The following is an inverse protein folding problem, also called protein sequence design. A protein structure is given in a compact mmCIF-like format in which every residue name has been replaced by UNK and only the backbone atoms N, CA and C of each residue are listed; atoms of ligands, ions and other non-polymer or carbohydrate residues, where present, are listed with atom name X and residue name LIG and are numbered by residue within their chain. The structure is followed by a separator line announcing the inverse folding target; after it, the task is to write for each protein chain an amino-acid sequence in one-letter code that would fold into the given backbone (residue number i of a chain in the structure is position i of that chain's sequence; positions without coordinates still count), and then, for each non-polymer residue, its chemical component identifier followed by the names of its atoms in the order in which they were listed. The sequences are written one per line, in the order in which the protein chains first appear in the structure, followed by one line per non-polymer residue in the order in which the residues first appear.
data_IF_011343922352
#
_entry.id   IF_011343922352
#
_cell.length_a   1.000
_cell.length_b   1.000
_cell.length_c   1.000
_cell.angle_alpha   90.00
_cell.angle_beta   90.00
_cell.angle_gamma   90.00
#
_symmetry.space_group_name_H-M   'P 1'
#
loop_
_entity.id
_entity.type
_entity.pdbx_description
1 polymer ?
#
# COMPACT_ATOMS: atom_id res chain seq x y z
N UNK A 1 -2.55 -25.83 -5.77
CA UNK A 1 -1.63 -25.42 -5.34
C UNK A 1 -3.22 -24.31 -3.81
N UNK A 2 -2.34 -24.12 -2.86
CA UNK A 2 -3.96 -23.96 -2.01
C UNK A 2 -3.43 -22.19 -2.08
N UNK A 3 -4.03 -21.83 -2.40
CA UNK A 3 -4.06 -20.17 -2.26
C UNK A 3 -3.91 -19.72 -0.66
N UNK A 4 -3.38 -19.03 -0.51
CA UNK A 4 -2.98 -18.74 1.00
C UNK A 4 -3.80 -17.67 0.94
N UNK A 5 -3.93 -17.19 1.87
CA UNK A 5 -5.17 -15.74 2.29
C UNK A 5 -3.62 -14.74 1.94
N UNK A 6 -4.38 -13.92 1.31
CA UNK A 6 -3.40 -12.57 1.16
C UNK A 6 -3.19 -11.70 2.35
N UNK A 7 -1.56 -11.27 2.24
CA UNK A 7 -1.26 -10.16 3.73
C UNK A 7 -0.94 -8.52 3.18
N UNK A 8 -1.57 -7.52 3.70
CA UNK A 8 -1.41 -6.63 3.14
C UNK A 8 -1.17 -5.55 3.82
N UNK A 9 0.20 -4.64 3.40
CA UNK A 9 0.41 -3.84 4.28
C UNK A 9 0.31 -2.26 3.57
N UNK A 10 -1.07 -1.56 4.07
CA UNK A 10 -1.44 -0.13 2.86
C UNK A 10 -1.12 0.65 4.14
N UNK A 11 -0.05 1.85 3.49
CA UNK A 11 0.72 2.85 4.13
C UNK A 11 -0.08 4.57 4.05
N UNK A 12 -0.82 5.33 4.95
CA UNK A 12 -1.09 6.17 4.38
C UNK A 12 -0.27 7.34 3.40
N UNK A 13 0.85 7.99 4.49
CA UNK A 13 2.02 8.71 3.61
C UNK A 13 3.19 8.04 4.56
N UNK A 14 4.25 8.69 4.69
CA UNK A 14 5.92 9.21 5.53
C UNK A 14 6.51 7.79 5.21
N UNK A 15 7.07 7.12 6.28
CA UNK A 15 8.49 5.79 6.02
C UNK A 15 9.37 6.65 5.71
N UNK A 16 10.40 5.69 4.76
CA UNK A 16 11.92 6.04 4.64
C UNK A 16 11.64 6.63 2.93
N UNK A 17 10.55 6.69 2.45
CA UNK A 17 10.33 7.26 1.03
C UNK A 17 10.73 9.04 1.15
N UNK A 18 10.19 9.87 2.80
CA UNK A 18 10.20 10.50 3.07
C UNK A 18 10.83 11.02 4.38
N UNK A 19 11.80 10.21 4.78
CA UNK A 19 13.06 10.10 5.56
C UNK A 19 12.48 10.23 6.92
N UNK A 20 11.11 10.00 7.36
CA UNK A 20 10.06 10.04 8.40
C UNK A 20 9.68 8.89 9.05
N UNK A 21 9.22 8.82 10.05
CA UNK A 21 8.55 7.58 11.45
C UNK A 21 9.55 6.31 10.50
N UNK A 22 10.55 6.14 11.12
CA UNK A 22 11.66 4.64 10.95
C UNK A 22 10.63 3.94 11.90
N UNK A 23 10.11 3.76 12.45
CA UNK A 23 9.17 2.65 13.46
C UNK A 23 8.54 1.93 12.43
N UNK A 24 7.96 2.61 11.31
CA UNK A 24 7.20 1.79 10.06
C UNK A 24 7.30 0.85 9.89
N UNK A 25 8.40 0.89 9.14
CA UNK A 25 9.47 -0.31 8.56
C UNK A 25 9.94 -1.50 9.48
N UNK A 26 10.45 -0.98 10.62
CA UNK A 26 10.42 -2.20 11.90
C UNK A 26 8.92 -2.61 12.17
N UNK A 27 7.95 -2.26 12.19
CA UNK A 27 6.96 -2.43 12.04
C UNK A 27 6.46 -3.49 10.76
N UNK A 28 6.65 -2.84 9.66
CA UNK A 28 6.57 -3.97 8.61
C UNK A 28 7.42 -5.42 8.43
N UNK A 29 8.78 -4.96 8.75
CA UNK A 29 9.64 -6.23 9.17
C UNK A 29 9.01 -7.19 10.11
N UNK A 30 8.72 -6.80 10.87
CA UNK A 30 7.96 -7.84 11.89
C UNK A 30 6.94 -8.65 11.51
N UNK A 31 6.20 -8.05 10.51
CA UNK A 31 5.35 -9.25 9.95
C UNK A 31 5.63 -10.04 9.10
N UNK A 32 7.06 -10.03 8.51
CA UNK A 32 7.53 -11.13 7.87
C UNK A 32 7.57 -12.24 8.54
N UNK A 33 7.15 -13.40 8.01
CA UNK A 33 7.56 -14.46 8.67
C UNK A 33 8.28 -15.44 8.84
N UNK A 34 10.17 -14.58 8.46
CA UNK A 34 11.28 -14.92 8.38
C UNK A 34 11.61 -13.24 9.64
N UNK A 35 13.00 -14.24 10.80
CA UNK A 35 13.60 -13.36 11.65
C UNK A 35 14.37 -12.19 10.97
N UNK A 36 14.90 -12.42 9.42
CA UNK A 36 15.29 -11.35 8.68
C UNK A 36 14.59 -11.78 7.12
N UNK A 37 14.01 -10.69 6.75
CA UNK A 37 13.19 -10.92 5.70
C UNK A 37 14.09 -10.76 4.41
N UNK A 38 14.06 -11.22 3.14
CA UNK A 38 14.26 -10.55 1.74
C UNK A 38 13.47 -9.83 1.24
N UNK A 39 13.91 -8.59 0.99
CA UNK A 39 13.21 -7.27 0.59
C UNK A 39 13.05 -6.71 -0.82
N UNK A 40 11.94 -6.86 -1.28
CA UNK A 40 11.81 -6.16 -2.42
C UNK A 40 11.34 -4.34 -2.52
N UNK A 41 11.53 -3.36 -3.54
CA UNK A 41 11.09 -2.38 -3.71
C UNK A 41 10.31 -2.38 -5.34
N UNK A 42 9.61 -1.61 -5.29
CA UNK A 42 9.12 -1.32 -6.83
C UNK A 42 8.80 0.43 -6.84
N UNK A 43 9.96 0.77 -7.26
CA UNK A 43 9.85 1.71 -7.84
C UNK A 43 8.90 2.96 -8.85
N UNK A 44 7.81 2.05 -9.75
CA UNK A 44 7.46 2.31 -10.96
C UNK A 44 6.73 3.70 -10.09
N UNK A 45 5.77 3.73 -9.05
CA UNK A 45 5.22 5.30 -8.85
C UNK A 45 5.74 6.44 -9.33
N UNK A 46 6.93 6.31 -9.06
CA UNK A 46 7.98 7.48 -9.15
C UNK A 46 8.92 7.30 -10.14
N UNK A 47 9.17 6.50 -10.79
CA UNK A 47 9.64 6.37 -12.41
C UNK A 47 10.77 5.91 -11.78
N UNK A 48 11.04 4.89 -11.07
CA UNK A 48 12.31 4.68 -10.20
C UNK A 48 13.53 5.20 -10.03
N UNK A 49 12.72 6.73 -9.47
CA UNK A 49 13.54 7.62 -8.66
C UNK A 49 14.48 7.36 -8.38
N UNK A 50 15.98 7.71 -8.05
CA UNK A 50 17.28 6.83 -7.98
C UNK A 50 17.70 7.30 -6.40
N UNK A 51 16.74 8.38 -5.91
CA UNK A 51 16.62 9.38 -4.55
C UNK A 51 16.12 7.85 -3.45
N UNK A 52 14.87 7.78 -4.27
CA UNK A 52 13.97 7.11 -3.05
C UNK A 52 14.26 5.18 -3.28
N UNK A 53 15.23 5.12 -4.52
CA UNK A 53 15.98 3.61 -4.53
C UNK A 53 17.01 3.61 -3.57
N UNK A 54 17.70 4.43 -3.19
CA UNK A 54 18.96 5.16 -2.36
C UNK A 54 18.23 5.14 -0.83
N UNK A 55 17.52 5.58 -0.46
CA UNK A 55 16.91 5.37 0.90
C UNK A 55 16.49 4.06 0.99
N UNK A 56 15.48 3.86 0.10
CA UNK A 56 15.44 2.32 0.12
C UNK A 56 16.66 1.25 0.55
N UNK A 57 17.38 1.15 0.19
CA UNK A 57 18.81 0.73 0.21
C UNK A 57 19.52 0.81 1.57
N UNK A 58 19.31 2.00 1.66
CA UNK A 58 19.81 2.95 2.96
C UNK A 58 19.12 1.95 4.31
N UNK A 59 17.82 2.36 4.00
CA UNK A 59 16.55 2.25 5.49
C UNK A 59 17.16 0.40 5.84
N UNK A 60 17.36 -0.42 4.76
CA UNK A 60 17.15 -1.99 4.88
C UNK A 60 18.28 -2.43 4.84
N UNK A 61 19.16 -1.66 4.76
CA UNK A 61 20.63 -1.83 4.90
C UNK A 61 21.03 -2.98 6.44
N UNK A 62 21.43 -4.02 6.78
CA UNK A 62 21.49 -4.19 8.14
C UNK A 62 19.95 -4.76 8.57
N UNK A 63 19.20 -4.23 8.77
CA UNK A 63 17.79 -4.94 8.87
C UNK A 63 17.20 -6.28 8.40
N UNK A 64 17.37 -6.94 7.44
CA UNK A 64 17.04 -7.51 6.53
C UNK A 64 17.93 -8.76 5.56
N UNK A 65 18.05 -9.92 5.60
CA UNK A 65 18.72 -10.87 4.88
C UNK A 65 19.41 -10.45 3.55
N UNK A 66 18.21 -9.47 2.70
CA UNK A 66 18.86 -9.10 1.49
C UNK A 66 17.34 -8.06 1.21
N UNK A 67 18.05 -7.06 0.36
CA UNK A 67 17.54 -5.76 -0.21
C UNK A 67 17.60 -6.08 -1.59
N UNK A 68 16.15 -5.74 -2.31
CA UNK A 68 16.61 -5.18 -4.13
C UNK A 68 15.63 -4.70 -4.42
N UNK A 69 15.96 -4.21 -5.68
CA UNK A 69 14.62 -3.51 -6.25
C UNK A 69 14.52 -4.81 -7.68
N UNK A 70 13.60 -3.95 -8.51
CA UNK A 70 13.12 -3.94 -10.10
C UNK A 70 13.03 -2.74 -11.10
N UNK A 71 13.81 -2.78 -11.68
CA UNK A 71 13.53 -1.70 -12.48
C UNK A 71 11.96 -1.82 -13.55
N UNK A 72 11.79 -0.58 -13.16
CA UNK A 72 9.69 -0.61 -13.97
C UNK A 72 9.82 -0.96 -15.36
N UNK A 73 10.65 -1.15 -15.99
CA UNK A 73 10.88 -1.61 -17.23
C UNK A 73 11.47 -3.01 -17.56
N UNK A 74 11.21 -3.58 -16.62
CA UNK A 74 11.23 -5.07 -16.04
C UNK A 74 10.05 -5.84 -16.95
N UNK A 75 10.49 -7.07 -17.91
CA UNK A 75 9.37 -7.92 -17.99
C UNK A 75 8.27 -8.85 -17.32
N UNK A 76 7.21 -9.56 -17.05
CA UNK A 76 6.59 -10.28 -16.67
C UNK A 76 7.61 -11.47 -15.87
N UNK A 77 8.04 -11.77 -16.74
CA UNK A 77 8.80 -13.04 -16.41
C UNK A 77 10.44 -12.99 -15.58
N UNK A 78 10.82 -11.84 -15.30
CA UNK A 78 12.09 -10.71 -14.93
C UNK A 78 11.29 -10.97 -13.30
N UNK A 79 10.00 -9.83 -13.20
CA UNK A 79 9.29 -9.73 -12.42
C UNK A 79 9.07 -10.86 -11.45
N UNK A 80 8.16 -11.79 -12.22
CA UNK A 80 8.33 -13.35 -11.40
C UNK A 80 9.27 -13.95 -10.45
N UNK A 81 10.32 -14.41 -11.62
CA UNK A 81 11.85 -14.94 -11.14
C UNK A 81 11.76 -14.03 -9.82
N UNK A 82 11.92 -13.06 -9.86
CA UNK A 82 12.70 -11.74 -8.91
C UNK A 82 11.35 -11.98 -7.60
N UNK A 83 10.22 -11.88 -7.40
CA UNK A 83 9.23 -12.55 -6.38
C UNK A 83 9.60 -13.65 -5.72
N UNK A 84 10.07 -14.26 -6.23
CA UNK A 84 10.14 -15.65 -5.68
C UNK A 84 10.90 -16.07 -4.92
N UNK A 85 11.80 -15.22 -4.62
CA UNK A 85 13.55 -14.85 -3.84
C UNK A 85 12.62 -14.15 -3.03
N UNK A 86 11.72 -13.61 -2.54
CA UNK A 86 10.89 -12.26 -1.34
C UNK A 86 10.39 -13.04 -1.11
N UNK A 87 10.12 -11.98 0.74
CA UNK A 87 9.16 -12.46 1.57
C UNK A 87 8.55 -11.84 1.86
N UNK A 88 8.62 -10.16 1.41
CA UNK A 88 8.28 -8.86 1.12
C UNK A 88 8.35 -7.79 -0.08
N UNK A 89 7.59 -7.36 -0.69
CA UNK A 89 7.81 -6.42 -1.51
C UNK A 89 6.93 -5.11 -0.92
N UNK A 90 7.32 -3.74 -0.76
CA UNK A 90 7.12 -3.09 -0.83
C UNK A 90 7.13 -1.86 -1.70
N UNK A 91 5.83 -1.20 -2.36
CA UNK A 91 5.61 -0.87 -3.05
C UNK A 91 5.82 0.85 -2.78
N UNK A 92 6.15 2.11 -3.72
CA UNK A 92 6.98 3.21 -2.83
C UNK A 92 5.95 4.17 -3.41
N UNK A 93 5.45 5.40 -2.91
CA UNK A 93 4.53 6.37 -3.41
C UNK A 93 5.14 7.36 -4.75
N UNK A 94 4.25 7.80 -5.09
CA UNK A 94 4.17 8.67 -6.09
C UNK A 94 2.69 8.76 -7.41
N UNK A 95 2.62 8.81 -8.57
CA UNK A 95 1.65 8.80 -9.40
C UNK A 95 1.08 7.41 -9.33
N UNK A 96 -0.25 7.55 -8.74
CA UNK A 96 -1.29 6.23 -8.79
C UNK A 96 -1.16 5.72 -10.21
N UNK A 97 -1.58 6.81 -11.24
CA UNK A 97 -2.43 6.54 -12.82
C UNK A 97 -0.89 5.70 -13.08
N UNK A 98 0.14 6.77 -13.26
CA UNK A 98 1.56 6.34 -14.00
C UNK A 98 1.72 4.66 -13.20
N UNK A 99 1.68 4.29 -12.41
CA UNK A 99 2.06 2.87 -11.57
C UNK A 99 0.98 2.26 -12.03
N UNK A 100 -0.31 2.27 -12.30
CA UNK A 100 -1.34 1.19 -12.54
C UNK A 100 -1.29 0.90 -13.98
N UNK A 101 -0.88 2.30 -15.10
CA UNK A 101 -0.94 1.95 -16.55
C UNK A 101 0.42 1.27 -17.05
N UNK A 102 1.63 1.55 -15.81
CA UNK A 102 2.74 0.94 -16.43
C UNK A 102 2.67 -0.77 -16.13
N UNK A 103 2.06 -0.80 -14.92
CA UNK A 103 1.72 -2.53 -14.48
C UNK A 103 0.98 -3.40 -14.97
N UNK A 104 -0.41 -2.55 -15.77
CA UNK A 104 -0.97 -3.37 -16.60
C UNK A 104 -0.43 -3.71 -18.28
N UNK A 105 -0.04 -2.48 -18.65
CA UNK A 105 1.06 -2.64 -19.68
C UNK A 105 2.03 -3.90 -20.13
N UNK A 106 2.52 -4.21 -18.55
CA UNK A 106 3.35 -5.10 -18.34
C UNK A 106 3.24 -6.53 -18.17
N UNK A 107 1.74 -6.54 -17.77
CA UNK A 107 0.99 -8.09 -17.11
C UNK A 107 1.72 -7.82 -15.57
N UNK A 108 1.87 -6.83 -15.06
CA UNK A 108 2.72 -6.99 -13.44
C UNK A 108 1.37 -6.95 -12.74
N UNK A 109 0.33 -6.50 -12.57
CA UNK A 109 -0.58 -7.08 -11.96
C UNK A 109 -1.34 -8.38 -11.69
N UNK A 110 -1.16 -9.29 -12.34
CA UNK A 110 -1.30 -10.51 -12.57
C UNK A 110 -0.33 -10.95 -11.45
N UNK A 111 0.94 -10.91 -12.02
CA UNK A 111 2.03 -11.47 -11.53
C UNK A 111 2.78 -11.09 -9.64
N UNK A 112 2.23 -9.85 -9.28
CA UNK A 112 1.95 -9.36 -8.42
C UNK A 112 1.05 -10.06 -7.19
N UNK A 113 -0.56 -10.00 -8.08
CA UNK A 113 -1.47 -11.07 -7.22
C UNK A 113 -1.15 -12.34 -7.12
N UNK A 114 -0.62 -13.09 -7.69
CA UNK A 114 0.18 -15.01 -7.79
C UNK A 114 0.91 -14.63 -6.94
N UNK A 115 1.79 -13.81 -6.42
CA UNK A 115 2.82 -13.95 -5.44
C UNK A 115 2.34 -13.33 -4.19
N UNK A 116 1.39 -12.65 -4.07
CA UNK A 116 0.47 -12.45 -2.88
C UNK A 116 -0.44 -13.78 -2.43
N UNK A 117 -0.79 -14.51 -3.62
CA UNK A 117 -1.40 -15.06 -3.19
C UNK A 117 -0.73 -16.82 -3.07
N UNK A 118 0.85 -16.75 -2.72
CA UNK A 118 2.01 -17.64 -3.06
C UNK A 118 2.37 -17.23 -1.01
N UNK A 119 2.18 -16.32 -0.42
CA UNK A 119 2.07 -15.83 0.66
C UNK A 119 3.62 -14.62 1.15
N UNK A 120 4.04 -13.99 -0.17
CA UNK A 120 4.72 -13.17 -0.08
C UNK A 120 4.01 -11.71 0.46
N UNK A 121 4.26 -11.05 1.22
CA UNK A 121 3.54 -9.87 2.46
C UNK A 121 3.97 -8.73 1.23
N UNK A 122 2.94 -8.25 0.88
CA UNK A 122 2.65 -6.67 0.28
C UNK A 122 2.53 -5.46 1.34
N UNK A 123 3.47 -4.66 1.12
CA UNK A 123 3.10 -3.32 1.49
C UNK A 123 3.41 -2.28 0.44
N UNK A 124 2.38 -0.99 0.72
CA UNK A 124 2.65 0.04 -0.39
C UNK A 124 2.53 1.40 0.47
N UNK A 125 3.03 2.65 -0.22
CA UNK A 125 2.62 3.61 0.96
C UNK A 125 1.78 4.66 -0.28
N UNK A 126 1.10 5.03 -0.14
CA UNK A 126 0.34 6.30 -0.83
C UNK A 126 -0.53 5.54 -2.11
N UNK A 127 0.37 5.87 -3.53
CA UNK A 127 0.11 5.40 -4.71
C UNK A 127 0.53 3.75 -4.64
N UNK A 128 1.69 3.28 -3.76
CA UNK A 128 1.60 2.10 -3.34
C UNK A 128 0.43 1.36 -2.78
N UNK A 129 0.03 2.16 -1.58
CA UNK A 129 -1.01 1.32 -0.83
C UNK A 129 -2.27 1.32 -1.89
N UNK A 130 -2.94 2.54 -2.63
CA UNK A 130 -3.66 2.59 -3.43
C UNK A 130 -4.20 1.67 -4.90
N UNK A 131 -2.78 0.86 -5.47
CA UNK A 131 -3.04 -0.15 -6.14
C UNK A 131 -3.51 -1.25 -5.67
N UNK A 132 -3.33 -1.68 -4.28
CA UNK A 132 -3.39 -3.05 -3.97
C UNK A 132 -5.27 -3.19 -4.00
N UNK A 133 -6.04 -2.03 -3.97
CA UNK A 133 -7.42 -2.29 -3.60
C UNK A 133 -8.17 -2.44 -4.86
N UNK A 134 -8.86 -2.64 -5.02
CA UNK A 134 -10.07 -2.62 -6.04
C UNK A 134 -10.23 -1.15 -6.50
N UNK A 135 -10.38 -0.16 -5.82
CA UNK A 135 -10.70 0.98 -6.06
C UNK A 135 -9.96 2.12 -5.30
N UNK A 136 -9.48 3.62 -5.34
CA UNK A 136 -9.00 3.94 -4.46
C UNK A 136 -9.73 5.87 -5.31
N UNK A 137 -8.86 6.58 -4.09
CA UNK A 137 -9.35 7.67 -3.79
C UNK A 137 -7.71 8.50 -4.78
N UNK A 138 -7.82 9.42 -5.64
CA UNK A 138 -6.56 10.37 -5.94
C UNK A 138 -6.53 11.56 -6.66
N UNK A 139 -5.52 11.82 -6.68
CA UNK A 139 -5.56 13.39 -7.42
C UNK A 139 -4.23 12.78 -8.38
N UNK A 140 -4.22 12.05 -8.65
CA UNK A 140 -2.90 11.59 -9.79
C UNK A 140 -3.31 12.25 -11.38
N UNK A 141 -4.36 12.39 -12.19
CA UNK A 141 -5.13 13.27 -12.87
C UNK A 141 -4.74 14.37 -13.22
N UNK A 142 -4.24 15.09 -11.88
CA UNK A 142 -4.43 16.81 -11.55
C UNK A 142 -5.64 17.60 -12.43
N UNK A 143 -6.66 17.34 -12.15
CA UNK A 143 -7.77 17.37 -11.93
C UNK A 143 -8.57 17.58 -10.92
N UNK A 144 -7.91 17.46 -9.93
CA UNK A 144 -8.72 17.04 -8.40
C UNK A 144 -9.18 15.44 -8.13
N UNK A 145 -9.54 15.33 -7.11
CA UNK A 145 -9.57 13.90 -6.46
C UNK A 145 -10.78 13.15 -7.33
N UNK A 146 -10.49 11.77 -7.51
CA UNK A 146 -11.13 10.89 -8.61
C UNK A 146 -11.12 9.78 -8.37
N UNK A 147 -11.57 8.97 -8.26
CA UNK A 147 -11.99 7.41 -8.57
C UNK A 147 -10.74 6.76 -9.54
N UNK A 148 -10.07 5.57 -9.50
CA UNK A 148 -8.96 4.33 -10.26
C UNK A 148 -9.28 3.50 -9.86
N UNK A 149 -9.87 2.15 -10.74
CA UNK A 149 -9.28 1.19 -10.55
C UNK A 149 -8.09 0.63 -10.34
N UNK A 150 -7.50 -0.17 -8.97
CA UNK A 150 -6.13 -0.40 -8.41
C UNK A 150 -6.08 -1.84 -9.20
N UNK A 151 -5.33 -2.68 -9.20
CA UNK A 151 -5.36 -4.41 -9.20
C UNK A 151 -6.02 -5.29 -9.04
N UNK A 152 -6.96 -5.26 -7.24
CA UNK A 152 -7.73 -5.96 -6.89
C UNK A 152 -7.25 -6.93 -6.10
N UNK A 153 -6.46 -6.82 -5.40
CA UNK A 153 -5.45 -8.06 -4.66
C UNK A 153 -6.69 -7.76 -3.17
N UNK A 154 -7.14 -6.34 -2.75
CA UNK A 154 -8.01 -6.19 -1.38
C UNK A 154 -9.20 -5.61 -2.39
N UNK A 155 -10.46 -6.32 -2.09
CA UNK A 155 -12.09 -5.46 -2.59
C UNK A 155 -12.16 -4.50 -1.64
N UNK A 156 -13.17 -3.65 -1.63
CA UNK A 156 -13.19 -2.56 -1.64
C UNK A 156 -12.37 -1.37 -1.74
N UNK A 157 -12.21 -0.21 -1.18
CA UNK A 157 -11.43 1.28 -1.74
C UNK A 157 -10.58 1.73 -0.61
N UNK A 158 -9.43 2.46 -1.02
CA UNK A 158 -8.21 2.90 -0.12
C UNK A 158 -8.35 4.56 -0.22
N UNK A 159 -8.14 5.05 0.50
CA UNK A 159 -7.79 6.76 0.47
C UNK A 159 -6.42 6.98 1.11
N UNK A 160 -5.40 6.88 1.32
CA UNK A 160 -4.04 6.99 1.54
C UNK A 160 -4.69 9.30 1.79
N UNK A 161 -3.27 9.11 2.44
CA UNK A 161 -3.03 10.91 3.25
C UNK A 161 -4.40 11.33 3.84
N UNK A 162 -5.28 10.73 4.77
CA UNK A 162 -6.83 11.06 4.83
C UNK A 162 -6.42 12.35 5.87
N UNK A 163 -5.83 12.50 6.67
CA UNK A 163 -5.39 13.46 7.44
C UNK A 163 -4.91 14.83 7.28
N UNK A 164 -4.08 14.80 6.34
CA UNK A 164 -2.82 15.55 5.63
C UNK A 164 -3.41 16.29 4.52
N UNK A 165 -4.63 15.80 3.97
CA UNK A 165 -5.04 16.27 2.74
C UNK A 165 -6.64 16.78 3.13
N UNK A 166 -6.76 17.95 3.46
CA UNK A 166 -8.50 18.02 4.05
C UNK A 166 -9.59 17.34 2.97
N UNK A 167 -9.17 18.35 1.64
CA UNK A 167 -10.03 17.73 0.83
C UNK A 167 -10.42 16.00 0.46
N UNK A 168 -9.95 14.93 0.88
CA UNK A 168 -10.13 13.64 1.54
C UNK A 168 -10.72 13.42 2.38
N UNK A 169 -10.73 14.00 3.18
CA UNK A 169 -11.94 13.35 4.12
C UNK A 169 -13.48 13.98 4.11
N UNK A 170 -13.45 14.90 3.42
CA UNK A 170 -14.77 15.04 2.48
C UNK A 170 -15.47 14.12 1.75
N UNK A 171 -14.34 13.82 0.28
CA UNK A 171 -14.55 13.55 -0.83
C UNK A 171 -14.72 11.88 -0.83
N UNK A 172 -14.12 11.41 0.02
CA UNK A 172 -13.96 10.01 0.47
C UNK A 172 -15.23 9.26 0.86
N UNK A 173 -15.65 9.81 2.19
CA UNK A 173 -17.01 9.70 2.19
C UNK A 173 -18.21 9.60 1.52
N UNK A 174 -17.74 10.87 0.67
CA UNK A 174 -19.01 11.57 -0.03
C UNK A 174 -19.12 10.63 -1.33
N UNK A 175 -18.11 10.24 -2.13
CA UNK A 175 -18.08 9.07 -2.82
C UNK A 175 -18.28 7.77 -2.49
N UNK A 176 -18.74 6.95 -1.19
CA UNK A 176 -18.91 6.22 -0.59
C UNK A 176 -20.30 6.15 -0.64
N UNK A 177 -20.93 7.39 0.06
CA UNK A 177 -22.18 7.77 0.07
C UNK A 177 -23.01 7.82 -1.26
N UNK A 178 -22.90 7.87 -2.20
CA UNK A 178 -23.26 8.14 -3.68
C UNK A 178 -23.05 6.67 -4.33
N UNK A 179 -22.41 5.99 -3.49
CA UNK A 179 -22.13 4.66 -4.58
C UNK A 179 -20.93 4.58 -5.56
N UNK A 180 -20.35 5.54 -5.94
CA UNK A 180 -19.13 5.86 -6.41
C UNK A 180 -17.42 5.42 -6.16
N UNK A 181 -17.70 4.99 -5.16
CA UNK A 181 -16.82 4.27 -4.38
C UNK A 181 -17.52 3.24 -3.72
N UNK A 182 -17.63 1.95 -3.36
CA UNK A 182 -17.18 0.96 -2.83
C UNK A 182 -17.28 1.19 -1.15
N UNK A 183 -17.50 0.49 -0.22
CA UNK A 183 -16.44 0.79 1.09
C UNK A 183 -15.46 0.64 1.15
N UNK A 184 -14.64 1.85 1.86
CA UNK A 184 -12.88 1.17 1.95
C UNK A 184 -12.49 1.39 3.15
N UNK A 185 -11.22 2.11 3.25
CA UNK A 185 -9.91 1.91 4.07
C UNK A 185 -9.50 3.45 4.16
N UNK A 186 -9.80 4.24 5.00
CA UNK A 186 -8.71 5.55 4.95
C UNK A 186 -7.60 5.49 6.22
N UNK A 187 -6.46 5.86 5.40
CA UNK A 187 -5.48 5.98 6.10
C UNK A 187 -4.60 7.37 6.30
N UNK A 188 -4.42 7.70 7.69
CA UNK A 188 -3.47 8.50 7.85
C UNK A 188 -1.85 8.62 7.32
N UNK A 189 -1.43 10.08 7.06
CA UNK A 189 0.14 9.69 7.49
C UNK A 189 0.65 9.08 8.70
N UNK A 190 1.68 8.50 8.69
CA UNK A 190 2.72 8.14 9.84
C UNK A 190 1.72 6.67 10.20
N UNK A 191 0.47 5.78 9.27
CA UNK A 191 0.23 4.87 9.82
C UNK A 191 0.40 3.76 8.91
N UNK A 192 0.53 2.67 9.39
CA UNK A 192 0.48 1.20 8.59
C UNK A 192 -0.46 0.61 8.87
N UNK A 193 -1.71 0.18 8.19
CA UNK A 193 -2.50 -0.49 8.17
C UNK A 193 -2.46 -2.31 7.69
N UNK A 194 -1.94 -3.02 8.45
CA UNK A 194 -2.13 -4.27 7.98
C UNK A 194 -3.54 -4.98 7.88
N UNK A 195 -3.80 -5.75 6.76
CA UNK A 195 -5.00 -6.57 6.34
C UNK A 195 -4.15 -7.81 6.23
N UNK A 196 -4.39 -8.79 7.34
CA UNK A 196 -4.10 -10.03 7.25
C UNK A 196 -5.34 -11.19 6.57
N UNK A 197 -5.07 -12.16 6.34
CA UNK A 197 -5.77 -13.06 5.46
C UNK A 197 -7.11 -13.32 5.61
N UNK A 198 -7.15 -12.57 6.87
CA UNK A 198 -8.69 -13.55 7.29
C UNK A 198 -9.74 -12.06 7.45
N UNK A 199 -8.93 -10.94 6.44
CA UNK A 199 -9.10 -9.13 6.80
C UNK A 199 -9.52 -8.93 7.73
N UNK A 200 -8.90 -9.08 9.20
CA UNK A 200 -8.45 -8.54 10.40
C UNK A 200 -8.06 -7.91 10.16
N UNK A 201 -7.93 -6.66 10.67
CA UNK A 201 -7.16 -5.29 10.12
C UNK A 201 -6.43 -4.94 11.97
N UNK A 202 -5.41 -4.36 11.46
CA UNK A 202 -4.47 -4.17 12.69
C UNK A 202 -3.79 -2.58 12.23
N UNK A 203 -4.16 -1.39 12.71
CA UNK A 203 -3.67 -0.17 12.56
C UNK A 203 -1.74 -0.08 13.33
N UNK A 204 -0.56 0.40 12.55
CA UNK A 204 0.40 1.11 13.55
C UNK A 204 0.38 2.09 13.36
N UNK A 205 0.59 3.16 14.46
CA UNK A 205 0.70 4.19 13.92
C UNK A 205 2.29 4.97 15.08
N UNK A 206 2.98 5.67 13.63
CA UNK A 206 4.37 5.94 14.38
C UNK A 206 4.15 7.19 14.97
N UNK A 207 2.49 7.73 14.73
CA UNK A 207 1.98 9.59 14.90
C UNK A 207 0.81 9.58 16.05
N UNK A 208 1.84 10.60 16.94
CA UNK A 208 0.49 10.24 18.12
C UNK A 208 -1.03 11.00 17.42
N UNK A 209 -2.07 10.24 17.69
CA UNK A 209 -3.22 10.75 17.27
C UNK A 209 -3.38 10.53 15.71
N UNK A 210 -3.06 10.09 14.94
CA UNK A 210 -3.15 9.23 13.56
C UNK A 210 -3.46 8.14 13.63
N UNK A 211 -4.49 7.32 13.01
CA UNK A 211 -5.06 6.28 12.66
C UNK A 211 -5.59 5.88 11.35
N UNK A 212 -6.55 4.44 11.49
CA UNK A 212 -7.02 3.90 10.29
C UNK A 212 -8.21 3.90 10.03
N UNK A 213 -8.87 4.41 9.35
CA UNK A 213 -10.41 3.92 9.46
C UNK A 213 -11.39 3.28 8.15
N UNK A 214 -12.33 2.15 8.84
CA UNK A 214 -13.38 1.94 8.16
C UNK A 214 -14.24 2.67 7.05
N UNK A 215 -14.53 3.21 6.41
CA UNK A 215 -15.71 4.39 5.78
C UNK A 215 -16.80 3.13 4.95
N UNK A 216 -17.89 3.56 5.24
CA UNK A 216 -19.16 2.40 5.28
C UNK A 216 -19.95 2.74 4.60
N UNK A 217 -20.94 3.05 3.52
CA UNK A 217 -22.13 3.26 3.51
C UNK A 217 -23.18 2.77 4.37
N UNK A 218 -24.06 4.30 4.60
CA UNK A 218 -25.22 3.62 5.44
C UNK A 218 -26.36 4.77 4.56
N UNK A 219 -26.76 4.09 3.81
CA UNK A 219 -28.41 4.60 3.50
C UNK A 219 -27.26 5.38 2.33
N UNK A 220 -27.87 7.21 2.68
CA UNK A 220 -27.80 7.79 1.68
C UNK A 220 -26.43 8.63 2.63
N UNK A 221 -25.56 8.07 3.67
CA UNK A 221 -24.42 8.78 3.98
C UNK A 221 -23.34 7.21 4.68
N UNK A 222 -22.16 8.05 4.80
CA UNK A 222 -20.98 6.79 5.12
C UNK A 222 -20.50 7.59 6.53
N UNK A 223 -20.53 5.90 7.09
CA UNK A 223 -19.92 5.84 8.64
C UNK A 223 -18.51 5.87 8.74
N UNK A 224 -17.32 6.67 9.49
CA UNK A 224 -16.35 6.66 9.46
C UNK A 224 -16.19 6.23 11.02
N UNK A 225 -15.73 4.71 10.87
CA UNK A 225 -15.40 3.88 12.31
C UNK A 225 -13.77 3.83 12.14
N UNK A 226 -13.31 3.90 13.43
CA UNK A 226 -11.74 3.90 13.59
C UNK A 226 -11.55 2.28 13.97
N UNK A 227 -10.50 1.79 13.30
CA UNK A 227 -9.72 0.67 13.47
C UNK A 227 -8.83 0.70 14.63
N UNK A 228 -9.27 -0.26 15.39
CA UNK A 228 -8.60 -0.46 16.95
C UNK A 228 -8.33 -2.08 16.25
N UNK A 229 -7.13 -2.50 17.45
CA UNK A 229 -6.21 -1.97 18.07
C UNK A 229 -5.69 -0.74 17.09
N UNK A 230 -5.14 0.31 17.81
CA UNK A 230 -3.80 1.20 17.23
C UNK A 230 -2.78 0.83 18.02
N UNK A 231 -1.27 0.14 17.57
CA UNK A 231 -0.38 -0.21 18.47
C UNK A 231 0.33 1.34 17.97
N UNK A 232 1.21 1.54 18.88
CA UNK A 232 2.55 2.43 18.36
C UNK A 232 3.75 1.93 19.25
N UNK A 233 4.85 2.61 18.68
CA UNK A 233 6.70 2.30 18.70
C UNK A 233 6.79 1.60 20.49
#
# INVERSE_FOLDING_TARGET
VINKPCRLIAIGGGGFTHDVDPAMEDFILAQSRRALARVGFIGTASGDDPHKIGRFHERFSGCCAQHTHVAANADAGTLARWLVELDLVYVGGGNTLHLLSRWRALGWDRVLIDAAHRGVLMAGVSAGASAWFAQALTDAGGAGLAPVEGIGLMTGSCCPHYSTEPARRTAFPACIASGVLPDGVAIDDGVALLIDGSGTMTAFSARRGAGAYRVLRSGAEAICEAIAPVLTP
#
